data_IF_843081386836
#
_entry.id   IF_843081386836
#
_cell.length_a   1.000
_cell.length_b   1.000
_cell.length_c   1.000
_cell.angle_alpha   90.00
_cell.angle_beta   90.00
_cell.angle_gamma   90.00
#
_symmetry.space_group_name_H-M   'P 1'
#
loop_
_entity.id
_entity.type
_entity.pdbx_description
1 polymer ?
#
# COMPACT_ATOMS: atom_id res chain seq x y z
N UNK A 1 -88.20 -29.93 5.42
CA UNK A 1 -87.64 -30.19 6.97
C UNK A 1 -86.03 -30.94 6.82
N UNK A 2 -84.90 -30.20 6.99
CA UNK A 2 -83.45 -30.48 6.52
C UNK A 2 -82.41 -30.34 7.76
N UNK A 3 -81.84 -31.25 8.59
CA UNK A 3 -81.24 -30.95 9.35
C UNK A 3 -79.81 -31.51 8.73
N UNK A 4 -78.91 -30.30 9.18
CA UNK A 4 -77.67 -30.14 8.99
C UNK A 4 -76.68 -30.95 9.79
N UNK A 5 -76.07 -31.69 10.42
CA UNK A 5 -75.23 -31.82 11.38
C UNK A 5 -73.79 -31.18 10.64
N UNK A 6 -73.20 -30.44 11.81
CA UNK A 6 -71.61 -29.51 11.20
C UNK A 6 -70.43 -30.30 11.30
N UNK A 7 -70.12 -30.52 10.47
CA UNK A 7 -68.51 -31.09 10.48
C UNK A 7 -67.24 -30.12 11.39
N UNK A 8 -66.88 -30.25 12.22
CA UNK A 8 -65.99 -29.61 12.68
C UNK A 8 -64.65 -30.31 11.68
N UNK A 9 -63.80 -29.27 11.65
CA UNK A 9 -62.57 -29.14 10.86
C UNK A 9 -61.64 -28.76 12.02
N UNK A 10 -60.85 -29.71 12.41
CA UNK A 10 -59.71 -29.49 12.97
C UNK A 10 -58.31 -29.06 12.36
N UNK A 11 -57.96 -27.46 12.56
CA UNK A 11 -56.74 -27.15 12.09
C UNK A 11 -55.43 -27.52 12.46
N UNK A 12 -54.89 -28.31 11.94
CA UNK A 12 -53.32 -28.74 12.57
C UNK A 12 -52.73 -27.23 12.63
N UNK A 13 -52.36 -26.93 13.49
CA UNK A 13 -51.22 -25.28 12.87
C UNK A 13 -49.95 -26.04 12.90
N UNK A 14 -49.02 -26.45 11.97
CA UNK A 14 -47.81 -26.80 11.28
C UNK A 14 -47.07 -24.80 12.06
N UNK A 15 -45.97 -25.57 13.35
CA UNK A 15 -45.51 -24.58 13.35
C UNK A 15 -43.92 -24.76 13.14
N UNK A 16 -43.72 -23.94 11.69
CA UNK A 16 -42.44 -23.96 10.48
C UNK A 16 -41.31 -23.20 11.74
N UNK A 17 -40.72 -23.84 12.26
CA UNK A 17 -39.44 -23.15 13.18
C UNK A 17 -38.48 -22.88 11.52
N UNK A 18 -38.50 -21.40 11.48
CA UNK A 18 -37.38 -21.11 10.79
C UNK A 18 -35.97 -21.11 11.32
N UNK A 19 -34.86 -21.99 10.84
CA UNK A 19 -34.15 -22.47 10.84
C UNK A 19 -33.12 -21.54 10.66
N UNK A 20 -32.47 -20.24 11.12
CA UNK A 20 -31.62 -18.81 10.70
C UNK A 20 -30.46 -19.54 10.52
N UNK A 21 -29.89 -20.21 9.98
CA UNK A 21 -28.45 -20.76 9.34
C UNK A 21 -27.77 -19.48 8.99
N UNK A 22 -27.04 -18.67 10.38
CA UNK A 22 -26.24 -17.43 10.30
C UNK A 22 -24.92 -17.71 9.59
N UNK A 23 -24.91 -17.69 8.33
CA UNK A 23 -23.45 -17.64 7.49
C UNK A 23 -22.49 -16.59 8.12
N UNK A 24 -21.76 -17.07 8.64
CA UNK A 24 -20.77 -16.12 9.44
C UNK A 24 -19.83 -16.43 8.14
N UNK A 25 -19.92 -15.15 7.79
CA UNK A 25 -18.81 -14.95 6.66
C UNK A 25 -17.53 -14.79 7.50
N UNK A 26 -16.65 -15.68 7.30
CA UNK A 26 -14.94 -15.83 7.82
C UNK A 26 -14.46 -15.23 6.91
N UNK A 27 -14.31 -13.21 7.65
CA UNK A 27 -13.18 -12.38 6.76
C UNK A 27 -11.83 -13.07 7.06
N UNK A 28 -11.61 -13.76 6.38
CA UNK A 28 -9.97 -14.36 6.01
C UNK A 28 -9.02 -13.14 5.65
N UNK A 29 -8.45 -12.75 6.85
CA UNK A 29 -7.39 -11.63 6.88
C UNK A 29 -6.36 -12.30 6.21
N UNK A 30 -6.01 -10.73 5.00
CA UNK A 30 -5.01 -10.96 4.16
C UNK A 30 -3.60 -11.61 4.78
N UNK A 31 -2.75 -12.66 4.58
CA UNK A 31 -1.83 -12.72 4.98
C UNK A 31 -1.09 -11.60 4.31
N UNK A 32 0.07 -10.95 6.03
CA UNK A 32 0.91 -9.89 4.96
C UNK A 32 1.87 -10.54 4.12
N UNK A 33 2.28 -9.60 3.12
CA UNK A 33 2.80 -10.36 1.89
C UNK A 33 4.75 -10.54 2.40
N UNK A 34 5.28 -11.74 1.99
CA UNK A 34 6.41 -12.28 2.62
C UNK A 34 7.49 -10.72 1.72
N UNK A 35 7.64 -9.95 2.85
CA UNK A 35 8.80 -8.93 2.72
C UNK A 35 10.39 -9.74 2.41
N UNK A 36 10.99 -9.56 1.47
CA UNK A 36 12.30 -9.92 1.31
C UNK A 36 13.34 -9.26 1.84
N UNK A 37 12.90 -7.57 1.55
CA UNK A 37 14.37 -6.63 2.55
C UNK A 37 12.98 -5.64 2.71
N UNK A 38 13.43 -4.82 3.70
CA UNK A 38 12.52 -3.56 4.18
C UNK A 38 13.29 -2.54 3.78
N UNK A 39 12.65 -1.03 3.12
CA UNK A 39 12.97 -0.57 3.07
C UNK A 39 12.72 1.05 3.63
N UNK A 40 13.72 2.54 3.79
CA UNK A 40 13.69 3.09 4.29
C UNK A 40 13.68 4.61 3.41
N UNK A 41 12.20 5.28 3.74
CA UNK A 41 11.96 6.56 2.17
C UNK A 41 11.48 7.56 3.32
N UNK A 42 12.98 8.81 3.04
CA UNK A 42 12.80 10.01 3.66
C UNK A 42 11.89 11.04 3.69
N UNK A 43 11.43 11.65 4.52
CA UNK A 43 10.50 12.66 3.48
C UNK A 43 10.92 13.97 3.17
N UNK A 44 10.36 14.39 1.91
CA UNK A 44 11.41 15.50 1.20
C UNK A 44 11.54 16.68 2.29
N UNK A 45 13.16 17.03 1.67
CA UNK A 45 13.65 18.04 2.55
C UNK A 45 14.40 18.98 1.75
N UNK A 46 14.67 20.16 1.76
CA UNK A 46 15.59 21.13 1.12
C UNK A 46 17.23 20.60 1.38
N UNK A 47 17.73 20.85 0.39
CA UNK A 47 19.49 20.71 0.02
C UNK A 47 19.74 21.64 -0.96
N UNK A 48 21.18 22.32 -0.39
CA UNK A 48 21.49 22.87 -0.97
C UNK A 48 22.86 22.42 -2.16
N UNK A 49 22.52 22.26 -3.42
CA UNK A 49 23.31 21.27 -4.33
C UNK A 49 24.23 22.68 -5.14
N UNK A 50 25.55 23.03 -5.38
CA UNK A 50 26.60 23.94 -5.88
C UNK A 50 25.79 25.06 -5.81
N UNK A 51 25.19 25.50 -4.88
CA UNK A 51 24.30 27.05 -4.86
C UNK A 51 23.11 27.18 -5.42
N UNK A 52 22.25 25.99 -5.62
CA UNK A 52 21.30 25.75 -5.65
C UNK A 52 20.16 24.96 -5.15
N UNK A 53 19.18 25.26 -4.86
CA UNK A 53 18.57 25.06 -3.74
C UNK A 53 17.35 23.82 -4.55
N UNK A 54 17.51 22.59 -3.94
CA UNK A 54 17.05 21.47 -4.22
C UNK A 54 16.31 20.92 -3.33
N UNK A 55 14.49 20.17 -3.74
CA UNK A 55 14.37 18.98 -2.67
C UNK A 55 14.67 17.76 -3.13
N UNK A 56 14.84 17.22 -2.00
CA UNK A 56 15.71 15.65 -2.25
C UNK A 56 14.33 14.51 -0.85
N UNK A 57 14.46 13.55 -1.92
CA UNK A 57 13.82 12.25 -0.85
C UNK A 57 15.08 10.86 -1.24
N UNK A 58 15.10 9.82 -0.16
CA UNK A 58 16.05 9.19 -0.46
C UNK A 58 15.37 7.44 0.03
N UNK A 59 15.33 6.72 -0.62
CA UNK A 59 15.10 5.32 -0.54
C UNK A 59 16.63 4.56 -0.26
N UNK A 60 16.42 4.22 0.86
CA UNK A 60 17.80 3.24 1.41
C UNK A 60 17.49 1.38 1.93
N UNK A 61 18.07 0.42 1.83
CA UNK A 61 18.01 -0.41 1.90
C UNK A 61 18.49 -0.75 3.81
N UNK A 62 16.78 -1.12 4.82
CA UNK A 62 17.47 -1.33 6.06
C UNK A 62 17.68 -2.50 6.60
N UNK A 63 16.83 -4.07 5.97
CA UNK A 63 17.16 -5.30 6.57
C UNK A 63 16.93 -6.04 5.06
N UNK A 64 17.67 -7.24 5.06
CA UNK A 64 17.12 -8.18 4.40
C UNK A 64 17.24 -9.74 4.84
N UNK A 65 16.25 -10.89 4.86
CA UNK A 65 15.97 -11.82 5.28
C UNK A 65 16.21 -12.65 4.06
N UNK A 66 17.60 -13.19 3.59
CA UNK A 66 18.08 -13.99 2.77
C UNK A 66 17.80 -13.71 1.15
N UNK A 67 17.69 -12.37 1.03
CA UNK A 67 17.81 -11.33 0.19
C UNK A 67 18.57 -10.46 0.01
N UNK A 68 18.30 -10.42 -1.60
CA UNK A 68 19.75 -9.03 -1.97
C UNK A 68 18.68 -7.77 -2.73
N UNK A 69 19.06 -7.19 -2.62
CA UNK A 69 18.61 -5.59 -3.06
C UNK A 69 19.10 -5.45 -4.35
N UNK A 70 18.18 -5.32 -5.26
CA UNK A 70 19.04 -5.25 -6.74
C UNK A 70 18.77 -4.12 -7.48
N UNK A 71 17.41 -3.52 -6.79
CA UNK A 71 17.46 -2.12 -7.32
C UNK A 71 16.18 -1.10 -6.03
N UNK A 72 16.55 -0.01 -6.27
CA UNK A 72 15.83 1.32 -5.56
C UNK A 72 15.30 2.45 -6.25
N UNK A 73 14.29 3.09 -5.88
CA UNK A 73 13.63 3.98 -6.85
C UNK A 73 12.98 5.04 -5.93
N UNK A 74 13.59 6.40 -5.86
CA UNK A 74 12.79 7.33 -5.01
C UNK A 74 11.97 8.46 -6.33
N UNK A 75 11.16 9.16 -5.28
CA UNK A 75 10.69 10.37 -6.31
C UNK A 75 9.88 11.06 -5.72
N UNK A 76 10.13 12.10 -6.08
CA UNK A 76 9.84 13.53 -5.82
C UNK A 76 8.43 14.84 -6.39
N UNK A 77 7.53 14.56 -5.90
CA UNK A 77 6.59 15.55 -6.96
C UNK A 77 5.67 16.78 -5.96
N UNK A 78 6.02 18.10 -6.32
CA UNK A 78 5.62 19.28 -6.22
C UNK A 78 4.34 18.77 -6.32
N UNK A 79 2.91 19.18 -5.00
CA UNK A 79 1.49 19.22 -4.92
C UNK A 79 1.54 20.19 -6.40
N UNK A 80 0.40 20.66 -7.06
CA UNK A 80 -0.20 20.98 -7.66
C UNK A 80 0.35 21.25 -9.15
N UNK A 81 1.67 20.97 -9.50
CA UNK A 81 2.25 20.50 -10.78
C UNK A 81 2.22 19.85 -11.23
N UNK A 82 1.93 20.24 -12.72
CA UNK A 82 1.88 19.26 -13.87
C UNK A 82 2.80 18.24 -13.82
N UNK A 83 2.39 16.95 -14.61
CA UNK A 83 3.25 15.66 -14.53
C UNK A 83 3.90 15.06 -13.22
N UNK A 84 4.76 13.85 -13.42
CA UNK A 84 4.62 13.08 -12.80
C UNK A 84 5.81 12.91 -11.71
N UNK A 85 6.37 14.24 -11.20
CA UNK A 85 7.73 14.55 -10.52
C UNK A 85 9.14 14.12 -10.99
N UNK A 86 9.64 14.30 -10.73
CA UNK A 86 11.07 13.67 -10.88
C UNK A 86 11.47 11.97 -10.29
N UNK A 87 12.39 11.12 -10.51
CA UNK A 87 12.74 9.95 -10.16
C UNK A 87 14.21 9.61 -10.02
N UNK A 88 14.81 9.07 -9.33
CA UNK A 88 15.89 8.25 -9.49
C UNK A 88 15.81 7.23 -8.95
N UNK A 89 16.84 6.19 -9.54
CA UNK A 89 17.28 4.73 -9.19
C UNK A 89 18.78 4.54 -8.18
N UNK A 90 18.69 3.72 -7.43
CA UNK A 90 19.93 3.14 -7.10
C UNK A 90 20.24 1.93 -7.55
N UNK A 91 21.61 1.23 -7.86
CA UNK A 91 22.07 0.32 -8.03
C UNK A 91 22.03 -0.56 -7.04
N UNK A 92 21.50 -2.12 -6.89
CA UNK A 92 21.82 -3.21 -5.92
C UNK A 92 21.49 -2.08 -4.86
N UNK A 93 22.43 -2.52 -3.47
CA UNK A 93 22.18 -2.30 -2.69
C UNK A 93 22.14 -0.58 -2.10
N UNK A 94 22.84 -0.23 -3.30
CA UNK A 94 22.75 1.43 -3.14
C UNK A 94 21.62 2.09 -3.12
N UNK A 95 21.76 3.51 -2.33
CA UNK A 95 20.36 4.62 -2.02
C UNK A 95 20.03 5.11 -3.18
N UNK A 96 18.72 4.84 -3.38
CA UNK A 96 18.19 6.05 -4.68
C UNK A 96 18.27 7.61 -3.79
N UNK A 97 18.84 8.73 -4.48
CA UNK A 97 18.54 10.09 -3.85
C UNK A 97 18.32 10.29 -5.35
N UNK A 98 16.74 11.30 -5.43
CA UNK A 98 16.23 12.14 -6.14
C UNK A 98 16.51 13.29 -5.77
N UNK A 99 16.53 14.42 -6.99
CA UNK A 99 16.78 15.82 -6.20
C UNK A 99 15.81 16.59 -7.49
N UNK A 100 15.11 17.50 -7.02
CA UNK A 100 14.01 18.10 -7.25
C UNK A 100 14.15 19.47 -7.92
N UNK A 101 14.15 20.25 -8.77
CA UNK A 101 13.90 21.79 -9.33
C UNK A 101 12.37 21.85 -10.04
N UNK A 102 12.18 23.03 -9.98
CA UNK A 102 12.48 23.77 -8.99
C UNK A 102 11.88 24.00 -7.52
N UNK A 103 12.61 24.40 -6.39
CA UNK A 103 12.42 24.41 -5.02
C UNK A 103 11.56 25.41 -5.07
N UNK A 104 10.28 25.95 -4.40
CA UNK A 104 9.50 26.92 -4.37
C UNK A 104 9.16 26.56 -2.49
N UNK A 105 9.90 28.32 -1.94
CA UNK A 105 9.33 28.03 -0.29
C UNK A 105 7.87 27.94 -0.39
N UNK A 106 7.25 27.30 0.89
CA UNK A 106 5.63 26.66 1.06
C UNK A 106 5.47 25.94 0.60
N UNK A 107 5.18 25.50 -0.53
CA UNK A 107 5.36 24.18 -1.26
C UNK A 107 5.26 22.90 -0.35
N UNK A 108 4.06 22.18 -1.00
CA UNK A 108 3.96 21.07 -0.32
C UNK A 108 4.77 20.07 -1.38
N UNK A 109 5.39 19.26 -1.09
CA UNK A 109 6.36 17.86 -1.55
C UNK A 109 5.72 16.54 -1.31
N UNK A 110 5.40 15.73 -2.03
CA UNK A 110 5.47 14.29 -1.54
C UNK A 110 6.57 13.38 -2.41
N UNK A 111 7.05 12.71 -1.57
CA UNK A 111 7.90 11.72 -1.75
C UNK A 111 7.53 10.40 -1.88
N UNK A 112 7.62 9.25 -2.47
CA UNK A 112 7.45 8.04 -2.81
C UNK A 112 8.67 7.06 -3.05
N UNK A 113 8.47 5.80 -2.77
CA UNK A 113 10.17 4.73 -2.99
C UNK A 113 9.32 3.63 -3.07
N UNK A 114 10.25 3.15 -3.95
CA UNK A 114 10.41 1.38 -4.16
C UNK A 114 11.90 0.96 -4.30
N UNK A 115 11.45 -0.29 -3.45
CA UNK A 115 12.53 -1.36 -3.24
C UNK A 115 12.23 -3.00 -3.58
N UNK A 116 13.09 -2.75 -4.59
CA UNK A 116 13.06 -4.61 -5.25
C UNK A 116 14.31 -5.38 -4.77
N UNK A 117 14.08 -6.72 -4.31
CA UNK A 117 14.92 -7.75 -3.80
C UNK A 117 14.90 -8.76 -4.74
N UNK A 118 16.01 -10.02 -4.41
CA UNK A 118 15.70 -11.04 -4.91
C UNK A 118 16.22 -12.00 -4.05
N UNK A 119 15.30 -13.27 -3.64
CA UNK A 119 14.95 -14.06 -3.02
C UNK A 119 15.05 -15.37 -3.33
N UNK A 120 15.31 -16.49 -3.04
CA UNK A 120 15.29 -17.93 -3.77
C UNK A 120 16.18 -18.47 -4.52
N UNK A 121 15.95 -19.74 -4.78
CA UNK A 121 16.35 -20.75 -5.93
C UNK A 121 15.74 -21.56 -6.80
N UNK A 122 15.19 -20.92 -7.60
CA UNK A 122 15.62 -20.04 -8.90
C UNK A 122 15.09 -18.20 -7.98
N UNK A 123 15.87 -17.65 -8.48
CA UNK A 123 15.27 -16.12 -7.86
C UNK A 123 13.77 -15.69 -8.31
N UNK A 124 13.22 -15.35 -6.84
CA UNK A 124 11.92 -14.54 -7.16
C UNK A 124 12.21 -12.79 -7.13
N UNK A 125 11.82 -11.54 -7.89
CA UNK A 125 11.85 -10.67 -7.62
C UNK A 125 10.34 -10.35 -6.61
N UNK A 126 11.09 -9.62 -5.48
CA UNK A 126 9.94 -9.10 -4.22
C UNK A 126 10.63 -7.64 -4.14
N UNK A 127 8.90 -6.66 -4.39
CA UNK A 127 9.07 -5.32 -4.62
C UNK A 127 8.55 -5.22 -3.21
N UNK A 128 8.63 -3.61 -2.71
CA UNK A 128 7.76 -3.01 -1.69
C UNK A 128 7.57 -1.40 -1.61
N UNK A 129 6.64 -0.86 -1.89
CA UNK A 129 6.46 0.61 -2.18
C UNK A 129 6.49 1.11 -1.33
N UNK A 130 7.16 2.51 -0.64
CA UNK A 130 6.82 3.23 0.48
C UNK A 130 6.45 4.78 -0.28
N UNK A 131 5.57 5.02 1.06
CA UNK A 131 5.27 6.59 0.98
C UNK A 131 3.35 6.32 1.00
N UNK A 132 2.82 7.65 0.35
CA UNK A 132 3.28 8.80 -0.15
C UNK A 132 4.03 9.27 1.60
N UNK A 133 4.89 10.23 1.61
CA UNK A 133 5.29 11.16 2.40
C UNK A 133 5.52 12.30 1.88
N UNK A 134 4.80 13.37 2.54
CA UNK A 134 4.55 14.82 2.52
C UNK A 134 5.43 15.41 3.46
N UNK A 135 5.44 16.62 2.75
CA UNK A 135 5.95 17.72 3.85
C UNK A 135 5.65 19.46 2.91
N UNK A 136 5.95 20.29 3.97
CA UNK A 136 5.51 21.66 2.84
C UNK A 136 6.57 21.92 3.48
N UNK A 137 7.51 22.48 2.53
CA UNK A 137 9.15 23.34 2.75
C UNK A 137 8.94 24.69 2.44
#
# INVERSE_FOLDING_TARGET
>A
MAYHPGMFRTFAVLAATASLLGSSVAVAAAQPEPTACTYELTAPSVVNVSGTDMVTATVTTRACDGAVTFRTMACVQMQGADGPGQCAQGRGILPAQVFFQPYRPGATYTSTGRGCASKGNPPQPYCQENGPVTATL
#
